data_IF_505168844577
#
_entry.id   IF_505168844577
#
_cell.length_a   1.000
_cell.length_b   1.000
_cell.length_c   1.000
_cell.angle_alpha   90.00
_cell.angle_beta   90.00
_cell.angle_gamma   90.00
#
_symmetry.space_group_name_H-M   'P 1'
#
loop_
_entity.id
_entity.type
_entity.pdbx_description
1 polymer ?
#
# COMPACT_ATOMS: atom_id res chain seq x y z
N UNK A 1 -18.97 -15.63 -0.56
CA UNK A 1 -17.57 -15.71 -0.87
C UNK A 1 -17.12 -16.76 0.12
N UNK A 2 -17.38 -18.20 0.57
CA UNK A 2 -16.97 -18.92 1.80
C UNK A 2 -16.00 -19.92 0.75
N UNK A 3 -14.63 -19.21 0.76
CA UNK A 3 -13.60 -20.01 0.80
C UNK A 3 -12.34 -19.90 1.36
N UNK A 4 -12.17 -18.68 2.51
CA UNK A 4 -10.94 -18.62 3.16
C UNK A 4 -11.01 -19.12 4.61
N UNK A 5 -11.92 -20.07 5.22
CA UNK A 5 -12.18 -20.83 6.48
C UNK A 5 -11.31 -22.37 6.50
N UNK A 6 -10.29 -22.45 5.64
CA UNK A 6 -9.97 -23.81 5.99
C UNK A 6 -8.54 -23.87 6.17
N UNK A 7 -7.85 -22.66 6.33
CA UNK A 7 -6.74 -22.46 7.12
C UNK A 7 -6.45 -22.58 8.57
N UNK A 8 -5.52 -23.11 9.34
CA UNK A 8 -5.56 -22.87 10.92
C UNK A 8 -5.13 -21.54 11.39
N UNK A 9 -4.47 -20.82 10.44
CA UNK A 9 -4.09 -19.28 9.99
C UNK A 9 -4.95 -18.12 10.53
N UNK A 10 -6.08 -18.63 9.83
CA UNK A 10 -7.36 -17.25 9.71
C UNK A 10 -7.52 -17.43 11.26
N UNK A 11 -7.85 -18.31 12.15
CA UNK A 11 -8.91 -18.39 13.68
C UNK A 11 -7.27 -17.82 14.55
N UNK A 12 -6.34 -17.81 14.08
CA UNK A 12 -5.37 -17.36 15.07
C UNK A 12 -5.11 -16.11 14.42
N UNK A 13 -5.81 -15.49 13.62
CA UNK A 13 -5.08 -13.37 12.85
C UNK A 13 -6.27 -13.05 13.27
N UNK A 14 -7.68 -14.03 13.70
CA UNK A 14 -8.86 -12.79 13.88
C UNK A 14 -8.86 -11.65 14.99
N UNK A 15 -8.55 -12.57 16.15
CA UNK A 15 -8.37 -11.58 17.54
C UNK A 15 -7.57 -10.68 17.55
N UNK A 16 -6.55 -10.77 16.51
CA UNK A 16 -5.39 -9.53 16.29
C UNK A 16 -5.48 -8.56 15.35
N UNK A 17 -7.07 -9.10 14.24
CA UNK A 17 -7.39 -8.10 12.64
C UNK A 17 -8.66 -7.44 13.81
N UNK A 18 -9.54 -8.38 14.65
CA UNK A 18 -10.42 -7.31 15.18
C UNK A 18 -9.86 -6.38 16.11
N UNK A 19 -8.64 -6.57 17.30
CA UNK A 19 -8.51 -5.71 18.08
C UNK A 19 -7.80 -4.70 17.43
N UNK A 20 -6.79 -4.75 16.05
CA UNK A 20 -6.65 -3.91 15.62
C UNK A 20 -7.42 -2.76 14.82
N UNK A 21 -8.54 -3.32 14.28
CA UNK A 21 -10.01 -2.65 13.95
C UNK A 21 -10.55 -1.83 14.87
N UNK A 22 -10.61 -2.51 16.21
CA UNK A 22 -11.38 -1.27 17.48
C UNK A 22 -10.23 -0.93 17.42
N UNK A 23 -9.20 -0.46 17.34
CA UNK A 23 -8.22 0.55 17.67
C UNK A 23 -8.20 1.39 16.27
N UNK A 24 -8.67 1.21 15.59
CA UNK A 24 -8.58 1.87 14.51
C UNK A 24 -9.63 2.56 14.73
N UNK A 25 -10.89 2.06 14.10
CA UNK A 25 -12.39 2.60 14.40
C UNK A 25 -12.85 3.45 15.49
N UNK A 26 -12.01 3.26 16.60
CA UNK A 26 -11.99 4.59 17.85
C UNK A 26 -10.84 5.68 16.91
N UNK A 27 -9.93 5.48 16.69
CA UNK A 27 -8.94 6.68 16.02
C UNK A 27 -9.29 7.30 14.92
N UNK A 28 -10.45 6.54 14.37
CA UNK A 28 -11.08 7.16 12.83
C UNK A 28 -12.33 8.34 13.61
N UNK A 29 -13.23 7.67 14.75
CA UNK A 29 -13.90 8.49 15.36
C UNK A 29 -13.66 9.53 15.55
N UNK A 30 -11.98 10.03 15.98
CA UNK A 30 -11.11 11.11 16.28
C UNK A 30 -10.84 12.33 15.47
N UNK A 31 -11.00 11.57 14.44
CA UNK A 31 -10.29 12.52 13.00
C UNK A 31 -11.44 12.26 12.46
N UNK A 32 -12.01 13.74 12.24
CA UNK A 32 -13.17 14.37 11.04
C UNK A 32 -13.04 13.13 10.19
N UNK A 33 -13.97 13.01 9.45
CA UNK A 33 -14.53 12.00 8.36
C UNK A 33 -13.46 12.42 6.94
N UNK A 34 -13.49 13.99 7.03
CA UNK A 34 -12.70 14.39 5.75
C UNK A 34 -11.01 14.30 5.78
N UNK A 35 -10.58 13.77 6.78
CA UNK A 35 -9.41 13.35 7.18
C UNK A 35 -9.20 11.89 6.24
N UNK A 36 -9.88 10.95 6.66
CA UNK A 36 -10.25 9.60 6.15
C UNK A 36 -10.08 9.54 4.50
N UNK A 37 -10.59 10.72 4.44
CA UNK A 37 -10.97 10.64 2.39
C UNK A 37 -9.61 11.15 1.95
N UNK A 38 -8.85 11.99 2.68
CA UNK A 38 -7.71 12.60 2.42
C UNK A 38 -6.80 11.68 2.14
N UNK A 39 -6.90 10.60 2.91
CA UNK A 39 -5.80 9.39 3.40
C UNK A 39 -6.13 8.28 2.27
N UNK A 40 -7.24 8.27 2.03
CA UNK A 40 -7.76 7.39 0.82
C UNK A 40 -7.62 7.83 -0.66
N UNK A 41 -7.35 8.83 -0.37
CA UNK A 41 -6.93 9.58 -1.74
C UNK A 41 -5.84 9.66 -2.40
N UNK A 42 -4.88 10.19 -1.07
CA UNK A 42 -3.33 9.69 -1.36
C UNK A 42 -2.88 8.42 -1.26
N UNK A 43 -3.62 7.31 -0.95
CA UNK A 43 -3.20 5.87 -1.06
C UNK A 43 -3.64 5.46 -2.18
N UNK A 44 -5.09 5.72 -2.81
CA UNK A 44 -5.34 5.64 -4.44
C UNK A 44 -3.91 6.36 -5.00
N UNK A 45 -3.48 7.49 -5.04
CA UNK A 45 -2.68 8.26 -6.05
C UNK A 45 -1.47 7.22 -5.90
N UNK A 46 -0.81 7.16 -4.71
CA UNK A 46 0.14 5.99 -4.38
C UNK A 46 0.31 4.75 -5.47
N UNK A 47 -0.72 3.72 -4.71
CA UNK A 47 -0.96 2.80 -5.56
C UNK A 47 -1.24 2.81 -7.47
N UNK A 48 -1.74 4.00 -7.86
CA UNK A 48 -1.98 3.72 -9.31
C UNK A 48 -0.66 4.33 -10.08
N UNK A 49 0.30 5.13 -9.58
CA UNK A 49 1.62 5.54 -9.79
C UNK A 49 2.47 4.42 -9.88
N UNK A 50 2.91 3.74 -8.46
CA UNK A 50 3.28 2.33 -8.06
C UNK A 50 2.97 1.25 -9.48
N UNK A 51 1.45 1.21 -9.77
CA UNK A 51 0.83 0.14 -10.58
C UNK A 51 1.61 0.90 -12.25
N UNK A 52 1.14 1.82 -12.67
CA UNK A 52 1.57 2.28 -13.88
C UNK A 52 2.95 2.42 -14.11
N UNK A 53 3.80 2.47 -13.39
CA UNK A 53 5.48 2.12 -13.46
C UNK A 53 5.75 0.73 -13.31
N UNK A 54 5.21 0.11 -11.97
CA UNK A 54 4.92 -1.37 -12.68
C UNK A 54 4.90 -2.02 -13.82
N UNK A 55 3.50 -1.52 -14.60
CA UNK A 55 3.27 -2.76 -16.28
C UNK A 55 4.09 -1.32 -17.03
N UNK A 56 4.48 -0.14 -16.63
CA UNK A 56 6.32 -0.02 -17.94
C UNK A 56 7.05 -0.98 -17.86
N UNK A 57 7.68 -0.96 -16.30
CA UNK A 57 8.87 -1.94 -16.47
C UNK A 57 8.32 -3.48 -17.05
N UNK A 58 7.52 -3.72 -17.22
CA UNK A 58 6.63 -5.03 -18.10
C UNK A 58 6.52 -4.97 -19.17
N UNK A 59 6.12 -4.16 -19.61
CA UNK A 59 5.46 -3.55 -21.32
C UNK A 59 6.83 -3.12 -22.05
N UNK A 60 7.81 -2.53 -21.30
CA UNK A 60 8.74 -1.85 -21.78
C UNK A 60 9.88 -2.05 -21.49
N UNK A 61 10.55 -2.31 -20.25
CA UNK A 61 11.98 -2.63 -19.61
C UNK A 61 12.16 -4.00 -18.94
N UNK A 62 11.60 -4.85 -19.98
CA UNK A 62 11.92 -5.99 -19.79
C UNK A 62 12.56 -6.27 -18.25
N UNK A 63 11.89 -6.56 -16.87
CA UNK A 63 12.39 -6.33 -15.64
C UNK A 63 11.37 -6.43 -14.45
N UNK A 64 12.38 -6.60 -13.17
CA UNK A 64 11.63 -6.39 -12.21
C UNK A 64 11.54 -4.57 -11.75
N UNK A 65 10.43 -4.37 -11.42
CA UNK A 65 10.86 -2.68 -10.57
C UNK A 65 11.06 -3.11 -8.89
N UNK A 66 12.37 -2.34 -9.27
CA UNK A 66 13.15 -1.76 -8.27
C UNK A 66 13.36 -0.59 -8.25
N UNK A 67 12.69 -0.19 -6.48
CA UNK A 67 12.90 1.20 -6.40
C UNK A 67 14.05 1.67 -5.27
N UNK A 68 15.28 3.27 -6.15
CA UNK A 68 15.87 3.51 -5.13
C UNK A 68 15.93 4.72 -4.92
N UNK A 69 15.50 4.89 -3.73
CA UNK A 69 15.19 6.46 -2.34
C UNK A 69 16.74 6.80 -2.83
N UNK A 70 16.86 8.17 -3.68
CA UNK A 70 18.42 8.55 -2.81
C UNK A 70 17.51 9.95 -2.67
N UNK A 71 18.04 10.70 -1.30
CA UNK A 71 18.18 11.50 -0.57
C UNK A 71 19.31 12.77 -1.74
N UNK A 72 18.84 13.55 -2.21
CA UNK A 72 20.06 14.58 -3.57
C UNK A 72 19.64 15.93 -2.12
N UNK A 73 20.57 16.67 -2.41
CA UNK A 73 20.49 17.91 -0.95
C UNK A 73 19.57 19.22 -1.35
N UNK A 74 18.88 19.00 -2.25
CA UNK A 74 17.69 19.61 -2.94
C UNK A 74 16.36 19.57 -3.44
N UNK A 75 16.26 18.23 -3.27
CA UNK A 75 15.35 17.59 -3.85
C UNK A 75 15.23 15.98 -3.31
N UNK A 76 13.61 15.32 -3.58
CA UNK A 76 13.43 13.99 -3.85
C UNK A 76 13.53 13.52 -5.12
N UNK A 77 14.86 12.61 -5.65
CA UNK A 77 15.09 12.32 -6.57
C UNK A 77 14.71 10.21 -6.74
N UNK A 78 13.45 9.90 -7.45
CA UNK A 78 13.21 8.76 -7.46
C UNK A 78 13.68 7.91 -8.51
N UNK A 79 14.79 7.72 -8.65
CA UNK A 79 14.98 6.54 -9.71
C UNK A 79 13.98 4.90 -9.39
N UNK A 80 13.59 5.10 -10.57
CA UNK A 80 12.57 4.20 -10.78
C UNK A 80 13.56 3.43 -12.19
N UNK A 81 14.39 2.41 -11.31
CA UNK A 81 15.09 1.47 -12.48
C UNK A 81 14.13 0.22 -12.22
N UNK A 82 14.49 -0.19 -13.59
CA UNK A 82 13.59 -1.67 -13.90
C UNK A 82 15.34 -2.63 -14.54
N UNK A 83 14.82 -3.43 -13.62
CA UNK A 83 16.35 -4.64 -13.43
C UNK A 83 15.28 -5.75 -13.82
N UNK A 84 16.29 -6.21 -15.37
CA UNK A 84 16.62 -7.28 -15.64
C UNK A 84 16.08 -8.84 -15.14
#
# INVERSE_FOLDING_TARGET
MPALASLPLGAYYFPYLLSAKDRFDRALLRYDAWYVVLVAVLLALGTVLLAGMAVWCVTKGHGKFTGHWKWVKWGFSVSMECQR
#
